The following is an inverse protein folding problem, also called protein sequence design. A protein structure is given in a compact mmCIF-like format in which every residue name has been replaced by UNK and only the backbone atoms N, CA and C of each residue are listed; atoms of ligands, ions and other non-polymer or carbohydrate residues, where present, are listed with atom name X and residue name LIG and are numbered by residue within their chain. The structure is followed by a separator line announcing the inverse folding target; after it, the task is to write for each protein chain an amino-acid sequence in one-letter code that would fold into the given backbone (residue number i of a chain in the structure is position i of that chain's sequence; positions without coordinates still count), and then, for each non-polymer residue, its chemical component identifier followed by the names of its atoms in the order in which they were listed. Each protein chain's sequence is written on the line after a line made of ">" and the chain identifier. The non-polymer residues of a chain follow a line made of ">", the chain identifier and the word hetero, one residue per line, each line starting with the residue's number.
data_IF_208616058513
#
_entry.id   IF_208616058513
#
_cell.length_a   1.000
_cell.length_b   1.000
_cell.length_c   1.000
_cell.angle_alpha   90.00
_cell.angle_beta   90.00
_cell.angle_gamma   90.00
#
_symmetry.space_group_name_H-M   'P 1'
#
loop_
_entity.id
_entity.type
_entity.pdbx_description
1 polymer ?
#
# COMPACT_ATOMS: atom_id res chain seq x y z
N UNK A 1 -23.01 -14.12 9.18
CA UNK A 1 -21.86 -13.61 8.60
C UNK A 1 -22.48 -13.02 7.71
N UNK A 2 -22.11 -11.77 7.01
CA UNK A 2 -22.29 -10.44 5.65
C UNK A 2 -20.99 -10.73 4.83
N UNK A 3 -20.91 -10.85 3.74
CA UNK A 3 -20.11 -11.10 2.83
C UNK A 3 -20.34 -9.41 1.87
N UNK A 4 -19.65 -8.42 2.11
CA UNK A 4 -19.67 -7.44 1.63
C UNK A 4 -18.78 -6.96 0.62
N UNK A 5 -19.14 -7.01 -0.73
CA UNK A 5 -17.98 -6.20 -2.14
C UNK A 5 -18.40 -4.76 -2.22
N UNK A 6 -17.25 -4.17 -1.43
CA UNK A 6 -17.09 -3.15 -1.70
C UNK A 6 -16.17 -2.41 -2.98
N UNK A 7 -17.26 -1.93 -3.83
CA UNK A 7 -16.25 -2.14 -5.14
C UNK A 7 -16.03 -0.72 -5.75
N UNK A 8 -15.07 0.29 -5.76
CA UNK A 8 -14.51 1.04 -6.40
C UNK A 8 -14.63 1.27 -7.77
N UNK A 9 -15.79 1.93 -8.51
CA UNK A 9 -16.03 2.14 -9.99
C UNK A 9 -14.86 2.55 -10.56
N UNK A 10 -14.25 3.50 -9.71
CA UNK A 10 -13.20 4.29 -10.82
C UNK A 10 -11.84 3.50 -10.50
N UNK A 11 -11.68 1.99 -9.90
CA UNK A 11 -10.21 1.68 -9.95
C UNK A 11 -9.78 1.06 -11.40
N UNK A 12 -9.01 0.93 -12.11
CA UNK A 12 -8.18 0.34 -13.69
C UNK A 12 -8.88 0.97 -14.64
N UNK A 13 -8.99 0.59 -15.41
CA UNK A 13 -8.92 1.07 -16.90
C UNK A 13 -10.33 1.42 -16.93
N UNK A 14 -11.59 0.86 -16.64
CA UNK A 14 -12.75 0.55 -16.69
C UNK A 14 -13.82 0.24 -15.56
N UNK A 15 -14.54 0.43 -15.31
CA UNK A 15 -15.58 0.03 -14.22
C UNK A 15 -15.70 -0.86 -14.05
N UNK A 16 -15.41 -2.14 -13.49
CA UNK A 16 -15.30 -3.42 -13.26
C UNK A 16 -16.66 -3.65 -12.22
N UNK A 17 -17.78 -3.06 -11.87
CA UNK A 17 -18.89 -3.67 -10.81
C UNK A 17 -18.95 -4.55 -11.32
N UNK A 18 -19.93 -4.73 -12.93
CA UNK A 18 -20.76 -5.90 -13.44
C UNK A 18 -19.20 -6.99 -12.99
N UNK A 19 -18.52 -7.36 -12.99
CA UNK A 19 -17.63 -8.54 -12.58
C UNK A 19 -17.58 -8.80 -11.50
N UNK A 20 -17.20 -8.13 -10.61
CA UNK A 20 -17.69 -8.03 -9.02
C UNK A 20 -19.26 -8.34 -8.64
N UNK A 21 -20.22 -8.03 -9.00
CA UNK A 21 -21.67 -8.25 -8.86
C UNK A 21 -21.53 -9.98 -9.49
N UNK A 22 -21.14 -10.51 -10.11
CA UNK A 22 -21.12 -11.93 -11.05
C UNK A 22 -20.20 -12.64 -9.86
N UNK A 23 -19.33 -11.94 -9.67
CA UNK A 23 -18.32 -12.77 -8.46
C UNK A 23 -19.58 -13.15 -6.88
N UNK A 24 -20.02 -11.74 -6.56
CA UNK A 24 -21.02 -11.38 -5.40
C UNK A 24 -22.44 -12.69 -5.88
N UNK A 25 -22.38 -12.85 -6.96
CA UNK A 25 -24.11 -14.04 -7.00
C UNK A 25 -23.37 -15.29 -7.22
N UNK A 26 -22.51 -15.47 -7.63
CA UNK A 26 -21.72 -16.59 -7.66
C UNK A 26 -21.57 -18.05 -6.14
N UNK A 27 -21.07 -16.81 -5.50
CA UNK A 27 -21.22 -16.93 -4.44
C UNK A 27 -22.23 -17.24 -3.49
N UNK A 28 -23.05 -16.38 -3.71
CA UNK A 28 -24.85 -16.34 -3.15
C UNK A 28 -25.29 -17.80 -3.90
N UNK A 29 -25.24 -18.13 -5.26
CA UNK A 29 -25.52 -19.32 -5.74
C UNK A 29 -25.18 -20.73 -5.45
N UNK A 30 -24.03 -20.59 -5.38
CA UNK A 30 -23.10 -21.79 -5.03
C UNK A 30 -22.73 -22.32 -3.46
N UNK A 31 -22.56 -21.48 -2.43
CA UNK A 31 -22.40 -21.37 -1.07
C UNK A 31 -23.39 -20.82 -0.42
N UNK A 32 -24.51 -20.37 -0.95
CA UNK A 32 -25.77 -19.97 -0.05
C UNK A 32 -25.56 -18.73 0.90
N UNK A 33 -24.15 -17.40 -0.09
CA UNK A 33 -23.51 -16.60 1.10
C UNK A 33 -24.41 -15.81 1.21
N UNK A 34 -24.94 -14.98 2.39
CA UNK A 34 -25.43 -13.42 2.52
C UNK A 34 -24.36 -12.12 1.97
N UNK A 35 -24.23 -12.44 0.26
CA UNK A 35 -23.34 -11.21 -0.36
C UNK A 35 -24.36 -9.81 -1.13
N UNK A 36 -23.56 -8.91 -0.41
CA UNK A 36 -23.84 -7.74 -1.24
C UNK A 36 -23.09 -6.93 -1.66
N UNK A 37 -23.10 -5.62 -2.41
CA UNK A 37 -22.41 -4.78 -3.11
C UNK A 37 -22.95 -3.42 -2.74
N UNK A 38 -21.80 -2.97 -2.50
CA UNK A 38 -21.51 -1.72 -2.08
C UNK A 38 -20.34 -0.77 -3.02
N UNK A 39 -20.73 0.46 -3.64
CA UNK A 39 -20.18 1.14 -4.71
C UNK A 39 -19.50 2.13 -3.94
N UNK A 40 -18.41 2.87 -3.74
CA UNK A 40 -17.38 3.59 -3.36
C UNK A 40 -18.23 5.09 -4.36
N UNK A 41 -18.44 6.80 -3.51
CA UNK A 41 -18.39 7.20 -4.60
C UNK A 41 -17.96 8.69 -4.94
N UNK A 42 -16.20 8.30 -3.93
CA UNK A 42 -15.13 9.07 -3.97
C UNK A 42 -14.06 8.42 -2.37
N UNK A 43 -12.95 9.66 -2.49
CA UNK A 43 -12.34 9.90 -1.52
C UNK A 43 -12.85 9.49 -0.23
N UNK A 44 -12.26 8.67 0.82
CA UNK A 44 -13.04 9.05 2.10
C UNK A 44 -13.91 7.49 2.05
N UNK A 45 -14.86 7.38 1.39
CA UNK A 45 -15.90 6.86 0.78
C UNK A 45 -15.64 5.25 1.70
N UNK A 46 -14.82 4.58 1.30
CA UNK A 46 -14.70 3.53 1.60
C UNK A 46 -14.16 3.14 3.00
N UNK A 47 -13.86 4.18 3.48
CA UNK A 47 -13.73 4.28 5.04
C UNK A 47 -14.53 4.03 5.77
N UNK A 48 -15.24 4.94 5.49
CA UNK A 48 -16.92 5.70 5.82
C UNK A 48 -18.09 4.49 5.42
N UNK A 49 -17.70 3.43 4.98
CA UNK A 49 -18.47 2.36 4.90
C UNK A 49 -18.10 1.44 5.34
N UNK A 50 -16.81 1.03 5.10
CA UNK A 50 -16.23 -0.14 5.89
C UNK A 50 -16.30 0.42 7.82
N UNK A 51 -16.29 1.04 8.07
CA UNK A 51 -16.45 1.05 9.33
C UNK A 51 -17.98 1.23 10.08
N UNK A 52 -18.71 2.25 9.15
CA UNK A 52 -20.01 1.59 9.10
C UNK A 52 -20.30 -0.05 9.51
N UNK A 53 -20.09 -0.64 8.36
CA UNK A 53 -20.15 -1.93 8.46
C UNK A 53 -19.34 -2.76 9.69
N UNK A 54 -18.47 -2.38 9.94
CA UNK A 54 -18.01 -3.19 11.60
C UNK A 54 -18.55 -2.63 12.40
N UNK A 55 -19.08 -1.61 12.68
CA UNK A 55 -20.06 -1.15 13.83
C UNK A 55 -21.12 -1.74 13.86
N UNK A 56 -21.59 -2.45 13.04
CA UNK A 56 -22.78 -2.75 13.64
C UNK A 56 -23.05 -3.95 14.47
N UNK A 57 -21.44 -4.36 14.91
CA UNK A 57 -21.22 -5.79 15.33
C UNK A 57 -21.24 -7.25 14.83
N UNK A 58 -22.38 -7.21 13.81
CA UNK A 58 -22.20 -8.35 12.61
C UNK A 58 -20.80 -9.15 12.37
N UNK A 59 -20.78 -10.08 12.44
CA UNK A 59 -19.33 -10.79 11.52
C UNK A 59 -19.62 -10.65 10.50
N UNK A 60 -18.60 -9.60 9.60
CA UNK A 60 -18.50 -8.91 8.68
C UNK A 60 -16.92 -9.76 7.40
N UNK A 61 -17.05 -10.07 6.40
CA UNK A 61 -15.87 -9.96 5.28
C UNK A 61 -16.12 -9.48 4.11
N UNK A 62 -15.71 -8.38 3.97
CA UNK A 62 -14.89 -7.01 3.57
C UNK A 62 -13.95 -7.87 2.22
N UNK A 63 -14.70 -8.01 0.92
CA UNK A 63 -13.90 -7.99 0.08
C UNK A 63 -13.64 -6.75 -1.14
N UNK A 64 -12.89 -5.79 -0.78
CA UNK A 64 -12.29 -4.47 -1.34
C UNK A 64 -11.98 -4.68 -2.40
N UNK A 65 -12.90 -4.49 -3.85
CA UNK A 65 -12.87 -4.36 -5.50
C UNK A 65 -12.32 -3.16 -5.43
N UNK A 66 -10.91 -2.91 -5.81
CA UNK A 66 -10.03 -1.60 -6.43
C UNK A 66 -8.46 -1.58 -6.07
N UNK A 67 -8.03 -0.59 -5.69
CA UNK A 67 -6.25 -0.16 -6.00
C UNK A 67 -5.67 0.13 -4.18
N UNK A 68 -4.53 0.35 -4.35
CA UNK A 68 -3.95 0.02 -3.18
C UNK A 68 -4.53 1.27 -1.79
N UNK A 69 -5.09 2.87 -2.92
CA UNK A 69 -6.35 3.69 -2.20
C UNK A 69 -7.19 2.93 -1.51
N UNK A 70 -8.18 2.38 -2.34
CA UNK A 70 -8.95 1.46 -1.71
C UNK A 70 -8.99 1.05 -0.41
N UNK A 71 -7.87 -0.13 -0.94
CA UNK A 71 -7.79 -0.51 0.42
C UNK A 71 -7.05 -0.45 1.76
N UNK A 72 -6.07 0.80 1.57
CA UNK A 72 -6.16 1.31 2.54
C UNK A 72 -6.67 2.01 3.35
N UNK A 73 -8.09 2.75 2.63
CA UNK A 73 -9.10 3.74 3.56
C UNK A 73 -10.45 2.31 4.51
N UNK A 74 -10.09 1.15 2.99
CA UNK A 74 -11.38 0.00 3.97
C UNK A 74 -10.36 -0.30 5.14
N UNK A 75 -9.33 -0.59 5.29
CA UNK A 75 -8.01 -0.97 6.06
C UNK A 75 -8.22 0.08 7.55
N UNK A 76 -8.20 1.34 7.50
CA UNK A 76 -8.57 2.17 8.32
C UNK A 76 -9.99 2.15 9.26
N UNK A 77 -11.04 2.04 8.05
CA UNK A 77 -12.39 1.77 8.27
C UNK A 77 -12.22 0.32 9.39
N UNK A 78 -11.90 -0.39 9.21
CA UNK A 78 -12.12 -1.59 9.91
C UNK A 78 -10.98 -1.96 10.90
N UNK A 79 -9.84 -1.50 10.46
CA UNK A 79 -8.79 -1.71 12.14
C UNK A 79 -9.26 -1.55 13.29
N UNK A 80 -8.58 -2.87 14.14
CA UNK A 80 -9.26 -3.11 15.68
C UNK A 80 -10.55 -3.67 15.80
N UNK A 81 -11.37 -3.62 14.49
CA UNK A 81 -12.75 -4.31 14.55
C UNK A 81 -12.31 -6.35 15.24
N UNK A 82 -12.88 -6.29 16.00
CA UNK A 82 -12.76 -8.11 15.85
C UNK A 82 -13.96 -8.76 14.88
N UNK A 83 -14.76 -8.35 15.13
CA UNK A 83 -16.24 -9.14 13.94
C UNK A 83 -15.40 -8.80 12.09
N UNK A 84 -14.63 -8.05 12.35
CA UNK A 84 -14.93 -7.56 10.62
C UNK A 84 -13.17 -8.07 10.43
N UNK A 85 -13.26 -8.83 9.17
CA UNK A 85 -12.00 -8.75 8.56
C UNK A 85 -12.23 -8.90 6.78
N UNK A 86 -11.12 -8.10 6.16
CA UNK A 86 -11.13 -7.64 4.92
C UNK A 86 -10.13 -8.58 4.29
N UNK A 87 -10.46 -8.54 2.51
CA UNK A 87 -9.36 -8.94 1.39
C UNK A 87 -9.46 -7.88 0.52
N UNK A 88 -8.41 -8.11 -0.22
CA UNK A 88 -8.44 -7.46 -1.43
C UNK A 88 -8.67 -8.39 -3.09
N UNK A 89 -9.48 -8.12 -3.88
CA UNK A 89 -9.74 -8.22 -5.23
C UNK A 89 -8.95 -7.17 -5.66
N UNK A 90 -8.19 -7.54 -6.67
CA UNK A 90 -7.12 -6.26 -7.72
C UNK A 90 -7.90 -5.84 -8.54
N UNK A 91 -8.16 -4.37 -8.58
CA UNK A 91 -8.82 -3.90 -9.80
C UNK A 91 -7.61 -2.72 -10.31
N UNK A 92 -6.62 -2.51 -9.47
CA UNK A 92 -6.22 -1.22 -9.86
C UNK A 92 -4.54 -2.11 -10.62
N UNK A 93 -3.54 -1.21 -10.88
CA UNK A 93 -2.31 -1.28 -11.40
C UNK A 93 -1.08 -1.91 -10.54
N UNK A 94 -1.26 -0.96 -9.36
CA UNK A 94 -0.19 -1.45 -8.02
C UNK A 94 -0.42 -2.59 -7.29
N UNK A 95 -1.05 -2.50 -6.35
CA UNK A 95 -1.50 -3.80 -5.72
C UNK A 95 -0.45 -4.32 -5.00
N UNK A 96 -0.22 -3.47 -4.15
CA UNK A 96 2.16 -3.86 -3.79
C UNK A 96 1.15 -4.24 -2.49
N UNK A 97 -0.03 -4.33 -1.80
CA UNK A 97 -0.52 -5.15 -0.59
C UNK A 97 -0.17 -6.70 -1.01
N UNK A 98 -0.64 -7.14 -2.21
CA UNK A 98 -1.00 -8.53 -2.19
C UNK A 98 0.34 -8.86 -3.10
N UNK A 99 1.05 -8.02 -3.66
CA UNK A 99 2.81 -8.79 -3.51
C UNK A 99 3.45 -9.22 -2.71
N UNK A 100 2.97 -8.63 -1.37
CA UNK A 100 3.51 -9.57 -0.40
C UNK A 100 3.18 -10.66 0.47
N UNK A 101 2.06 -11.54 -0.45
CA UNK A 101 1.71 -12.89 -0.78
C UNK A 101 2.40 -13.83 -1.86
N UNK A 102 3.85 -13.24 -2.49
CA UNK A 102 4.20 -13.78 -3.75
C UNK A 102 3.30 -14.69 -4.55
N UNK A 103 3.83 -15.78 -4.93
CA UNK A 103 3.39 -16.27 -5.78
C UNK A 103 1.75 -16.87 -5.49
N UNK A 104 0.60 -16.41 -4.20
CA UNK A 104 -0.58 -16.69 -4.14
C UNK A 104 -1.20 -15.96 -4.39
N UNK A 105 -0.31 -14.24 -4.37
CA UNK A 105 -1.02 -12.91 -5.02
C UNK A 105 -2.12 -13.24 -6.45
N UNK A 106 -1.68 -14.03 -7.39
CA UNK A 106 -2.69 -14.26 -8.37
C UNK A 106 -3.86 -15.09 -8.16
N UNK A 107 -4.63 -15.39 -6.75
CA UNK A 107 -5.08 -16.25 -6.83
C UNK A 107 -6.07 -15.19 -5.68
N UNK A 108 -5.90 -14.05 -5.22
CA UNK A 108 -6.76 -12.81 -4.69
C UNK A 108 -7.82 -12.68 -5.96
N UNK A 109 -8.00 -12.96 -6.88
CA UNK A 109 -8.30 -12.34 -8.26
C UNK A 109 -9.62 -12.95 -8.49
N UNK A 110 -10.24 -14.47 -7.38
CA UNK A 110 -11.46 -14.65 -7.58
C UNK A 110 -11.97 -15.20 -6.20
N UNK A 111 -13.02 -14.24 -6.12
CA UNK A 111 -13.91 -14.58 -4.69
C UNK A 111 -13.75 -16.10 -4.25
N UNK A 112 -14.40 -17.08 -5.48
CA UNK A 112 -14.58 -18.48 -5.05
C UNK A 112 -12.89 -19.08 -3.96
N UNK A 113 -11.54 -18.31 -4.52
CA UNK A 113 -10.59 -18.64 -3.37
C UNK A 113 -10.65 -18.46 -2.18
N UNK A 114 -11.37 -17.10 -1.58
CA UNK A 114 -11.29 -16.59 -0.71
C UNK A 114 -12.33 -16.35 0.14
N UNK A 115 -14.09 -16.87 0.02
CA UNK A 115 -14.92 -16.89 1.09
C UNK A 115 -15.51 -17.53 2.03
N UNK A 116 -13.73 -18.90 2.07
CA UNK A 116 -13.89 -20.23 3.30
C UNK A 116 -12.26 -19.47 3.84
N UNK A 117 -11.35 -19.00 3.28
CA UNK A 117 -10.00 -18.94 3.85
C UNK A 117 -9.60 -18.17 5.11
N UNK A 118 -8.97 -18.59 5.78
CA UNK A 118 -8.50 -17.74 7.21
C UNK A 118 -7.99 -16.59 7.57
N UNK A 119 -8.62 -16.31 8.14
CA UNK A 119 -8.42 -14.77 8.38
C UNK A 119 -6.93 -14.83 9.74
N UNK A 120 -6.10 -13.85 9.48
CA UNK A 120 -5.07 -13.94 10.12
C UNK A 120 -4.93 -12.08 10.57
N UNK A 121 -4.17 -11.82 11.09
CA UNK A 121 -3.90 -9.95 11.60
C UNK A 121 -2.61 -9.98 10.92
N UNK A 122 -2.72 -8.43 10.48
CA UNK A 122 -1.77 -7.54 9.76
C UNK A 122 -1.56 -6.45 10.96
N UNK A 123 -0.08 -6.73 10.83
CA UNK A 123 0.28 -5.04 11.51
C UNK A 123 0.13 -3.94 10.82
N UNK A 124 -0.35 -2.90 11.40
CA UNK A 124 -0.10 -1.42 10.87
C UNK A 124 0.70 -0.67 11.31
N UNK A 125 1.22 0.53 10.49
CA UNK A 125 2.04 1.54 10.79
C UNK A 125 1.14 2.75 11.49
N UNK A 126 0.87 3.31 12.79
CA UNK A 126 0.72 4.80 13.31
C UNK A 126 1.74 5.39 13.54
N UNK A 127 1.38 6.33 12.30
CA UNK A 127 1.39 7.81 11.89
C UNK A 127 1.15 8.78 12.53
N UNK A 128 1.75 9.72 13.72
CA UNK A 128 0.93 10.50 14.13
C UNK A 128 -0.63 10.42 14.26
N UNK A 129 -1.10 9.25 14.63
CA UNK A 129 -2.38 9.01 14.91
C UNK A 129 -3.19 8.64 13.70
N UNK A 130 -2.63 8.45 11.94
CA UNK A 130 -2.97 8.34 11.07
C UNK A 130 -2.38 6.73 11.13
N UNK A 131 -3.29 5.26 10.29
CA UNK A 131 -3.28 4.44 10.15
C UNK A 131 -2.36 4.39 8.74
N UNK A 132 -1.49 3.51 8.57
CA UNK A 132 -0.74 2.70 7.57
C UNK A 132 -0.71 1.22 7.26
N UNK A 133 -0.90 0.86 5.77
CA UNK A 133 -0.99 -0.24 5.72
C UNK A 133 0.10 -1.48 5.42
N UNK A 134 0.94 -0.86 4.09
CA UNK A 134 2.26 -0.94 3.85
C UNK A 134 3.80 -0.08 4.10
N UNK A 135 3.89 1.04 3.19
CA UNK A 135 4.24 1.97 3.77
C UNK A 135 4.54 2.79 4.18
N UNK A 136 5.02 3.73 5.40
CA UNK A 136 4.81 5.34 5.16
C UNK A 136 6.07 5.85 4.80
N UNK A 137 5.94 6.77 4.08
CA UNK A 137 7.25 7.35 3.22
C UNK A 137 7.26 8.73 3.47
N UNK A 138 8.51 9.22 3.94
CA UNK A 138 9.16 10.73 4.12
C UNK A 138 10.42 11.53 2.89
N UNK A 139 9.89 12.26 2.37
CA UNK A 139 11.39 12.48 1.33
C UNK A 139 11.00 12.42 0.21
N UNK A 140 12.14 11.77 -0.90
CA UNK A 140 11.93 12.29 -2.21
C UNK A 140 10.51 11.26 -2.87
N UNK A 141 10.39 10.06 -2.10
CA UNK A 141 9.48 8.81 -2.17
C UNK A 141 7.75 9.39 -2.15
N UNK A 142 7.76 10.08 -0.87
CA UNK A 142 6.47 10.81 -0.78
C UNK A 142 6.57 12.18 -1.75
N UNK A 143 7.18 12.93 -1.88
CA UNK A 143 7.20 14.19 -2.83
C UNK A 143 6.92 13.79 -4.76
N UNK A 144 7.14 12.50 -4.85
CA UNK A 144 7.14 11.60 -6.09
C UNK A 144 5.43 11.13 -6.14
N UNK A 145 5.07 10.53 -4.77
CA UNK A 145 3.49 10.35 -4.72
C UNK A 145 2.78 11.50 -5.24
N UNK A 146 2.90 12.76 -4.03
CA UNK A 146 2.41 13.70 -4.08
C UNK A 146 2.12 14.62 -5.68
N UNK A 147 3.38 14.42 -6.05
CA UNK A 147 3.03 14.84 -7.48
C UNK A 147 2.42 13.87 -8.39
N UNK A 148 2.79 12.56 -8.38
CA UNK A 148 1.90 11.72 -9.85
C UNK A 148 0.24 12.34 -9.21
N UNK A 149 -0.30 12.41 -7.80
CA UNK A 149 -1.48 12.80 -8.01
C UNK A 149 -2.07 14.14 -8.54
N UNK A 150 -0.70 15.07 -8.43
CA UNK A 150 -1.33 16.37 -9.47
C UNK A 150 -1.67 15.74 -11.05
N UNK A 151 -0.58 15.74 -11.03
CA UNK A 151 -0.34 14.94 -12.66
C UNK A 151 -1.07 14.02 -13.29
N UNK A 152 -1.84 13.16 -12.53
CA UNK A 152 -2.74 12.64 -13.10
C UNK A 152 -4.27 12.88 -13.12
N UNK A 153 -4.05 14.24 -13.12
CA UNK A 153 -5.86 15.30 -13.50
C UNK A 153 -5.52 15.85 -14.81
N UNK A 154 -4.25 15.61 -15.46
CA UNK A 154 -3.81 16.06 -16.58
C UNK A 154 -4.23 14.87 -17.86
N UNK A 155 -4.89 15.11 -18.65
CA UNK A 155 -5.21 14.00 -19.88
C UNK A 155 -4.73 13.35 -20.10
N UNK A 156 -3.09 14.65 -20.79
CA UNK A 156 -1.93 13.74 -21.51
C UNK A 156 -1.30 12.58 -20.79
N UNK A 157 -1.02 12.70 -19.65
CA UNK A 157 -0.29 12.32 -18.64
C UNK A 157 -0.68 11.11 -17.35
N UNK A 158 -1.63 10.33 -18.19
CA UNK A 158 -2.13 9.51 -17.64
C UNK A 158 -1.50 8.31 -17.22
N UNK A 159 -1.35 7.42 -16.27
CA UNK A 159 -0.92 6.25 -15.43
C UNK A 159 1.03 6.41 -15.94
N UNK A 160 1.47 5.64 -16.69
CA UNK A 160 2.92 5.18 -16.62
C UNK A 160 3.26 7.10 -16.49
N UNK A 161 3.39 7.58 -17.43
CA UNK A 161 3.35 8.94 -17.55
C UNK A 161 3.36 9.91 -17.00
N UNK A 162 2.24 10.01 -16.25
CA UNK A 162 2.25 10.79 -14.71
C UNK A 162 2.84 10.55 -13.95
N UNK A 163 3.70 9.16 -13.65
CA UNK A 163 4.97 8.85 -12.44
C UNK A 163 5.79 9.53 -13.07
N UNK A 164 6.38 8.72 -14.61
CA UNK A 164 7.40 9.17 -15.65
C UNK A 164 8.10 10.95 -14.80
N UNK A 165 6.86 11.49 -15.63
CA UNK A 165 6.79 12.99 -15.30
C UNK A 165 7.10 13.41 -14.08
N UNK A 166 6.28 13.20 -13.12
CA UNK A 166 6.36 12.91 -11.42
C UNK A 166 8.04 12.51 -11.46
N UNK A 167 8.51 11.69 -11.06
CA UNK A 167 9.84 11.17 -10.63
C UNK A 167 10.80 12.29 -11.77
N UNK A 168 10.77 12.62 -12.38
CA UNK A 168 11.58 13.63 -13.77
C UNK A 168 11.91 15.23 -13.19
N UNK A 169 10.11 15.43 -13.04
CA UNK A 169 9.87 16.99 -11.92
C UNK A 169 10.35 17.03 -10.60
N UNK A 170 10.33 16.12 -9.45
CA UNK A 170 11.15 16.31 -8.37
C UNK A 170 12.35 15.94 -8.56
N UNK A 171 13.01 15.26 -9.81
CA UNK A 171 14.56 14.94 -9.85
C UNK A 171 15.24 15.80 -10.57
N UNK A 172 14.72 16.68 -11.44
CA UNK A 172 15.10 18.09 -11.95
C UNK A 172 14.78 19.47 -11.25
N UNK A 173 13.82 19.41 -10.76
CA UNK A 173 13.54 20.89 -9.97
C UNK A 173 13.74 20.49 -8.47
N UNK A 174 13.58 20.00 -8.03
CA UNK A 174 13.59 19.61 -6.24
C UNK A 174 15.19 19.06 -6.24
N UNK A 175 15.77 19.45 -4.87
CA UNK A 175 16.39 18.80 -4.28
C UNK A 175 16.71 17.22 -3.90
N UNK A 176 17.51 16.57 -3.71
CA UNK A 176 17.19 15.36 -3.26
C UNK A 176 17.08 15.28 -1.71
N UNK A 177 17.90 16.07 -1.25
CA UNK A 177 17.65 15.60 0.21
C UNK A 177 16.57 17.07 0.79
N UNK A 178 16.30 16.55 2.27
CA UNK A 178 15.96 17.60 3.32
C UNK A 178 16.83 17.50 4.36
N UNK A 179 16.71 18.59 5.10
CA UNK A 179 17.43 18.60 6.25
C UNK A 179 16.38 18.06 7.17
N UNK A 180 16.65 17.48 8.21
CA UNK A 180 16.22 16.81 8.90
C UNK A 180 16.42 16.12 10.56
N UNK A 181 15.50 16.53 11.81
CA UNK A 181 16.18 15.80 13.14
C UNK A 181 15.40 14.91 13.45
N UNK A 182 15.80 13.89 13.00
CA UNK A 182 15.81 12.20 12.89
C UNK A 182 15.86 11.08 14.39
N UNK A 183 15.11 10.89 14.95
CA UNK A 183 14.97 10.00 16.46
C UNK A 183 14.66 8.69 15.99
N UNK A 184 15.58 8.07 16.72
CA UNK A 184 15.50 6.64 16.46
C UNK A 184 15.29 5.93 18.04
N UNK A 185 14.05 5.57 18.76
CA UNK A 185 14.25 5.30 20.09
C UNK A 185 14.89 6.31 21.13
N UNK A 186 14.66 7.24 20.62
CA UNK A 186 15.88 8.40 21.45
C UNK A 186 16.50 8.41 20.87
N UNK A 187 17.70 7.83 20.20
CA UNK A 187 18.92 8.38 19.81
C UNK A 187 18.62 9.38 18.30
N UNK A 188 18.78 10.34 19.08
CA UNK A 188 19.19 11.72 17.98
C UNK A 188 20.15 11.50 16.54
N UNK A 189 19.68 11.65 15.52
CA UNK A 189 20.65 12.25 14.87
C UNK A 189 20.02 13.54 13.55
N UNK A 190 20.93 14.62 13.46
CA UNK A 190 20.23 15.96 12.38
C UNK A 190 21.49 15.01 11.13
N UNK A 191 20.93 16.36 10.17
CA UNK A 191 21.73 15.75 8.38
C UNK A 191 20.75 15.93 7.53
N UNK A 192 21.08 15.95 6.42
CA UNK A 192 20.38 16.24 5.04
C UNK A 192 20.10 14.28 4.62
N UNK A 193 18.82 13.90 4.54
CA UNK A 193 18.41 12.60 4.18
C UNK A 193 17.49 12.87 2.99
N UNK A 194 17.62 11.72 1.74
CA UNK A 194 16.99 11.50 0.58
C UNK A 194 15.75 11.11 0.90
N UNK A 195 15.31 9.82 2.13
CA UNK A 195 14.09 9.47 2.45
C UNK A 195 14.48 8.96 3.94
N UNK A 196 13.49 8.77 4.71
CA UNK A 196 13.11 7.95 6.02
C UNK A 196 11.59 7.34 5.82
N UNK A 197 11.76 6.13 5.89
CA UNK A 197 10.34 5.66 5.74
C UNK A 197 10.43 4.13 6.28
N UNK A 198 9.00 3.94 6.95
CA UNK A 198 8.79 2.85 7.98
C UNK A 198 8.05 2.17 7.13
N UNK A 199 8.43 0.62 7.07
CA UNK A 199 8.24 -0.35 5.90
C UNK A 199 7.57 -1.29 7.16
N UNK A 200 6.02 -1.98 6.71
CA UNK A 200 5.42 -3.07 7.33
C UNK A 200 5.32 -4.13 6.33
N UNK A 201 5.29 -3.67 4.97
CA UNK A 201 5.21 -4.63 3.94
C UNK A 201 6.36 -4.51 2.93
N UNK A 202 7.02 -5.21 2.22
CA UNK A 202 8.08 -5.21 1.41
C UNK A 202 7.62 -4.32 0.04
N UNK A 203 6.63 -3.92 -0.62
CA UNK A 203 6.36 -3.61 -1.47
C UNK A 203 5.50 -2.56 -1.72
N UNK A 204 6.17 -1.00 -2.33
CA UNK A 204 5.45 0.20 -2.66
C UNK A 204 5.47 0.66 -3.93
N UNK A 205 4.80 1.52 -4.03
CA UNK A 205 5.19 2.09 -5.31
C UNK A 205 4.46 1.51 -6.98
N UNK A 206 3.96 0.59 -7.00
CA UNK A 206 4.24 -0.51 -8.07
C UNK A 206 4.85 -1.25 -8.11
N UNK A 207 5.79 -2.34 -7.22
CA UNK A 207 6.67 -3.10 -7.05
C UNK A 207 8.09 -2.83 -6.41
N UNK A 208 8.30 -1.41 -5.91
CA UNK A 208 9.49 -0.91 -5.50
C UNK A 208 9.68 -2.21 -4.17
N UNK A 209 10.68 -2.65 -3.58
CA UNK A 209 10.91 -3.82 -2.84
C UNK A 209 12.35 -3.29 -2.17
N UNK A 210 12.18 -2.16 -1.39
CA UNK A 210 13.47 -1.74 -0.77
C UNK A 210 13.55 -2.66 0.64
N UNK A 211 13.37 -3.42 1.13
CA UNK A 211 12.94 -4.40 2.40
C UNK A 211 12.79 -5.59 2.50
N UNK A 212 13.13 -6.29 1.63
CA UNK A 212 12.85 -7.70 1.28
C UNK A 212 12.58 -8.75 2.76
N UNK A 213 12.88 -8.21 3.66
CA UNK A 213 12.82 -9.11 4.84
C UNK A 213 11.56 -8.65 5.68
N UNK A 214 10.64 -7.64 5.48
CA UNK A 214 9.63 -7.22 6.02
C UNK A 214 8.47 -8.27 5.80
N UNK A 215 7.84 -8.10 6.97
CA UNK A 215 6.66 -9.11 6.71
C UNK A 215 5.81 -8.18 8.24
N UNK A 216 4.59 -8.58 7.23
CA UNK A 216 3.17 -7.56 7.93
C UNK A 216 2.41 -8.25 9.26
N UNK A 217 2.94 -9.51 9.78
CA UNK A 217 2.49 -10.00 10.78
C UNK A 217 3.18 -10.33 12.14
N UNK A 218 4.43 -10.02 12.09
CA UNK A 218 5.66 -10.09 13.17
C UNK A 218 6.16 -9.31 14.38
N UNK A 219 5.30 -8.08 14.20
CA UNK A 219 5.41 -7.28 14.73
C UNK A 219 6.48 -5.75 15.04
N UNK A 220 7.59 -6.53 13.96
CA UNK A 220 8.32 -5.73 13.62
C UNK A 220 8.54 -4.73 12.28
N UNK A 221 8.51 -3.18 12.58
CA UNK A 221 8.81 -2.57 11.58
C UNK A 221 10.18 -1.87 11.25
N UNK A 222 10.38 -2.17 9.90
CA UNK A 222 12.17 -1.74 9.71
C UNK A 222 11.65 -0.58 8.83
N UNK A 223 12.72 0.50 9.33
CA UNK A 223 12.71 1.97 8.98
C UNK A 223 14.62 1.74 7.98
N UNK A 224 13.72 2.72 6.90
CA UNK A 224 14.95 3.03 5.98
C UNK A 224 15.58 4.35 5.86
N UNK A 225 16.81 4.54 6.44
CA UNK A 225 17.28 5.45 6.22
C UNK A 225 18.17 5.86 5.21
N UNK A 226 17.83 7.02 4.20
CA UNK A 226 19.24 7.19 3.28
C UNK A 226 19.64 8.54 2.75
N UNK A 227 20.43 8.92 3.32
CA UNK A 227 21.41 10.03 3.67
C UNK A 227 20.95 10.83 1.86
N UNK A 228 21.44 11.97 2.01
CA UNK A 228 21.12 13.05 1.04
C UNK A 228 22.24 12.97 0.01
N UNK A 229 22.09 12.71 -1.48
CA UNK A 229 23.61 11.82 -2.10
C UNK A 229 23.13 13.60 -3.45
N UNK A 230 24.42 13.27 -4.82
CA UNK A 230 24.13 14.16 -5.91
C UNK A 230 22.86 13.50 -6.63
N UNK A 231 22.61 14.21 -7.27
CA UNK A 231 21.38 13.15 -8.10
C UNK A 231 22.16 12.10 -9.18
N UNK A 232 23.07 12.54 -9.87
CA UNK A 232 23.40 11.29 -10.32
C UNK A 232 24.05 9.91 -9.68
N UNK A 233 24.44 10.19 -8.25
CA UNK A 233 24.52 9.10 -7.26
C UNK A 233 23.25 8.19 -7.36
N UNK A 234 22.27 9.18 -6.77
CA UNK A 234 20.85 8.56 -6.93
C UNK A 234 20.28 8.06 -8.01
N UNK A 235 20.52 8.48 -9.14
CA UNK A 235 19.78 7.07 -10.50
C UNK A 235 20.91 6.55 -10.50
N UNK A 236 21.95 6.47 -10.21
CA UNK A 236 22.61 4.97 -10.36
C UNK A 236 22.65 3.75 -9.22
N UNK A 237 22.33 4.40 -7.85
CA UNK A 237 21.76 3.51 -7.06
C UNK A 237 20.26 3.03 -6.75
N UNK A 238 19.60 4.08 -7.41
CA UNK A 238 18.10 3.90 -7.10
C UNK A 238 17.41 2.20 -7.83
N UNK A 239 18.30 2.09 -8.74
CA UNK A 239 17.96 0.40 -9.32
C UNK A 239 18.20 -1.05 -7.85
N UNK A 240 19.59 -0.49 -7.53
CA UNK A 240 19.54 -1.46 -6.51
C UNK A 240 18.89 -1.42 -5.18
N UNK A 241 18.40 0.04 -4.66
CA UNK A 241 17.71 0.26 -3.61
C UNK A 241 15.97 -0.30 -3.95
N UNK A 242 15.35 -0.38 -4.81
CA UNK A 242 14.26 -0.30 -5.58
C UNK A 242 14.65 -2.29 -5.79
N UNK A 243 15.41 -2.89 -5.69
CA UNK A 243 15.45 -4.40 -6.11
C UNK A 243 15.85 -4.72 -4.70
N UNK A 244 15.68 -4.05 -3.02
CA UNK A 244 16.17 -4.74 -2.27
C UNK A 244 17.87 -5.24 -1.80
N UNK A 245 18.35 -4.75 -2.77
CA UNK A 245 20.36 -4.89 -2.88
C UNK A 245 20.62 -3.91 -1.82
N UNK A 246 19.92 -3.12 -1.24
CA UNK A 246 20.63 -2.05 0.04
C UNK A 246 21.97 -2.60 0.55
N UNK A 247 22.07 -3.88 1.26
CA UNK A 247 23.60 -4.18 1.48
C UNK A 247 24.76 -4.37 0.20
N UNK A 248 24.16 -4.30 -1.01
CA UNK A 248 25.34 -3.81 -1.56
C UNK A 248 25.62 -2.07 -1.84
N UNK A 249 24.90 -1.38 -1.14
CA UNK A 249 25.04 0.18 -1.62
C UNK A 249 26.12 0.58 -0.37
N UNK A 250 27.05 1.40 -0.72
CA UNK A 250 27.84 1.84 0.37
C UNK A 250 27.26 1.80 1.98
N UNK A 251 28.35 1.61 2.59
CA UNK A 251 28.04 1.79 4.32
C UNK A 251 28.05 3.34 4.34
N UNK A 252 26.73 3.52 5.63
CA UNK A 252 26.79 4.86 5.81
C UNK A 252 26.02 6.02 4.49
N UNK A 253 25.83 5.24 3.65
CA UNK A 253 24.65 5.84 2.35
C UNK A 253 23.30 5.54 3.24
N UNK A 254 23.04 4.48 3.43
CA UNK A 254 21.59 3.40 3.77
C UNK A 254 21.75 2.59 4.79
N UNK A 255 20.99 2.51 5.58
CA UNK A 255 20.44 2.08 6.87
C UNK A 255 18.86 1.54 7.06
N UNK A 256 19.40 0.35 7.35
CA UNK A 256 17.83 -0.76 7.51
C UNK A 256 18.07 -0.75 9.22
N UNK A 257 16.84 -0.23 9.91
CA UNK A 257 17.16 -0.66 11.34
C UNK A 257 15.51 -1.20 11.80
N UNK A 258 15.26 -1.08 12.84
CA UNK A 258 14.06 -1.86 13.45
C UNK A 258 13.62 -1.27 14.28
N UNK A 259 13.88 0.20 14.75
CA UNK A 259 13.38 0.90 15.77
C UNK A 259 11.87 0.69 16.35
N UNK A 260 11.32 0.50 17.23
CA UNK A 260 9.91 0.80 17.69
C UNK A 260 9.49 2.09 17.51
N UNK A 261 10.01 3.43 17.67
CA UNK A 261 10.00 4.60 17.55
C UNK A 261 10.52 5.87 16.49
N UNK A 262 9.86 5.98 15.44
CA UNK A 262 10.57 7.36 14.68
C UNK A 262 9.58 8.29 14.76
N UNK A 263 10.93 9.71 15.10
CA UNK A 263 10.31 11.23 14.94
C UNK A 263 11.23 11.56 14.26
N UNK A 264 10.37 12.02 13.04
CA UNK A 264 11.21 13.42 12.41
C UNK A 264 10.71 14.19 12.45
N UNK A 265 11.37 15.43 12.24
CA UNK A 265 10.94 16.89 12.67
C UNK A 265 12.27 18.15 11.77
N UNK A 266 11.68 18.99 10.88
CA UNK A 266 12.27 19.81 10.10
C UNK A 266 11.38 21.32 10.41
N UNK A 267 12.20 21.95 10.13
CA UNK A 267 12.08 23.48 10.07
C UNK A 267 10.86 23.52 9.24
N UNK A 268 10.83 23.37 8.20
CA UNK A 268 9.87 23.79 6.66
C UNK A 268 9.04 22.21 6.73
N UNK A 269 7.91 22.66 6.46
CA UNK A 269 6.96 21.32 6.37
C UNK A 269 7.48 20.61 4.84
N UNK A 270 7.26 19.09 5.03
CA UNK A 270 7.72 18.07 4.32
C UNK A 270 6.60 17.10 4.24
N UNK A 271 6.51 16.90 2.78
CA UNK A 271 5.52 15.77 2.94
C UNK A 271 5.70 14.04 3.51
N UNK A 272 4.71 13.73 3.67
CA UNK A 272 4.57 12.44 4.22
C UNK A 272 3.77 11.46 3.49
N UNK A 273 3.97 10.63 2.71
CA UNK A 273 2.91 9.75 2.27
C UNK A 273 2.79 8.53 2.90
N UNK A 274 1.67 7.61 2.81
CA UNK A 274 0.83 6.84 3.29
C UNK A 274 0.26 5.80 2.41
N UNK A 275 1.01 4.49 2.08
CA UNK A 275 -0.33 4.03 1.26
C UNK A 275 -0.64 4.99 -0.21
N UNK A 276 0.59 5.76 -0.72
CA UNK A 276 -0.22 6.74 -1.67
C UNK A 276 -1.30 8.03 -1.21
N UNK A 277 -1.86 7.63 0.01
CA UNK A 277 -2.19 9.29 0.98
C UNK A 277 -0.87 10.12 1.26
N UNK A 278 -0.79 11.14 0.79
CA UNK A 278 0.08 12.46 1.08
C UNK A 278 -0.76 13.67 1.80
N UNK A 279 -0.04 13.98 3.04
CA UNK A 279 -0.30 15.07 3.73
C UNK A 279 1.12 15.66 4.25
N UNK A 280 1.47 17.14 4.95
CA UNK A 280 2.50 17.50 4.83
C UNK A 280 2.25 18.07 6.66
N UNK A 281 3.50 18.04 6.84
CA UNK A 281 3.76 18.36 8.52
C UNK A 281 5.16 18.63 8.74
N UNK A 282 5.23 19.60 9.66
CA UNK A 282 6.92 19.86 10.71
C UNK A 282 7.36 18.52 11.00
N UNK A 283 6.74 17.71 12.03
CA UNK A 283 6.91 16.71 12.12
C UNK A 283 5.71 15.35 12.27
N UNK A 284 6.56 14.55 12.10
CA UNK A 284 5.48 13.32 12.02
C UNK A 284 6.84 12.06 13.27
N UNK A 285 5.42 11.14 13.68
CA UNK A 285 6.00 10.29 14.57
C UNK A 285 5.22 8.66 14.20
N UNK A 286 6.62 7.88 13.83
CA UNK A 286 6.04 6.44 13.04
C UNK A 286 6.34 5.61 14.66
N UNK A 287 5.41 4.22 14.26
CA UNK A 287 5.70 3.51 15.19
C UNK A 287 4.34 2.64 15.08
N UNK A 288 5.01 0.92 15.29
CA UNK A 288 4.04 -0.24 15.41
C UNK A 288 2.61 0.55 16.35
N UNK A 289 1.15 0.02 15.22
CA UNK A 289 -0.08 0.35 15.77
C UNK A 289 -0.36 -0.80 16.60
N UNK A 290 -1.18 0.19 17.55
CA UNK A 290 -1.80 -0.92 18.26
C UNK A 290 -2.88 -1.70 17.94
N UNK A 291 -4.08 -1.10 16.88
CA UNK A 291 -4.55 -1.98 16.05
C UNK A 291 -4.22 -2.82 15.01
N UNK A 292 -4.63 -3.69 14.78
CA UNK A 292 -4.42 -4.53 14.12
C UNK A 292 -5.57 -5.07 12.88
N UNK A 293 -5.10 -5.42 11.51
CA UNK A 293 -5.88 -5.53 10.48
C UNK A 293 -6.05 -7.17 10.56
N UNK A 294 -7.83 -7.15 11.18
CA UNK A 294 -7.70 -8.89 9.99
C UNK A 294 -7.85 -8.76 8.71
N UNK A 295 -7.03 -9.74 8.42
CA UNK A 295 -7.21 -9.83 6.84
C UNK A 295 -7.39 -11.69 6.19
N UNK A 296 -8.33 -11.78 5.67
CA UNK A 296 -8.36 -12.88 4.95
C UNK A 296 -7.63 -13.44 3.81
N UNK A 297 -7.53 -14.15 3.46
CA UNK A 297 -7.00 -14.67 1.91
C UNK A 297 -6.90 -16.11 1.51
N UNK A 298 -6.78 -16.84 0.17
CA UNK A 298 -7.12 -18.05 -0.16
C UNK A 298 -6.05 -19.02 0.93
N UNK A 299 -6.64 -20.03 0.90
CA UNK A 299 -6.23 -21.36 2.09
C UNK A 299 -4.83 -21.90 2.34
N UNK A 300 -4.02 -21.82 2.95
CA UNK A 300 -2.25 -21.92 2.60
C UNK A 300 -2.01 -20.84 2.29
N UNK A 301 -1.95 -19.27 2.22
CA UNK A 301 -1.22 -18.57 1.78
C UNK A 301 -0.51 -17.81 3.37
N UNK A 302 0.13 -16.87 3.15
CA UNK A 302 0.61 -16.51 3.88
C UNK A 302 1.62 -14.74 3.51
N UNK A 303 1.31 -14.17 3.92
CA UNK A 303 1.79 -12.52 3.86
C UNK A 303 3.02 -12.67 3.88
N UNK A 304 3.95 -13.51 3.98
CA UNK A 304 5.45 -13.71 4.13
C UNK A 304 6.07 -15.06 3.59
N UNK A 305 5.14 -15.03 2.17
CA UNK A 305 5.75 -16.32 1.37
C UNK A 305 6.90 -15.48 0.39
N UNK A 306 7.89 -16.17 0.21
CA UNK A 306 9.08 -16.19 -0.07
C UNK A 306 9.04 -15.11 -1.42
N UNK A 307 10.07 -13.44 -1.50
CA UNK A 307 9.97 -13.06 -2.37
C UNK A 307 10.16 -13.91 -4.32
N UNK A 308 9.05 -14.11 -4.80
CA UNK A 308 9.14 -14.77 -5.94
C UNK A 308 9.27 -13.40 -6.51
N UNK A 309 9.85 -13.31 -7.85
CA UNK A 309 9.48 -12.21 -8.87
C UNK A 309 8.15 -12.07 -8.70
N UNK A 310 7.80 -10.45 -8.75
CA UNK A 310 6.53 -9.96 -8.80
C UNK A 310 6.00 -10.58 -9.44
N UNK A 311 4.47 -11.09 -9.36
CA UNK A 311 3.68 -11.47 -10.21
C UNK A 311 3.03 -10.52 -11.05
N UNK A 312 2.95 -10.73 -12.71
CA UNK A 312 2.78 -9.91 -13.87
C UNK A 312 1.37 -9.94 -13.45
N UNK A 313 0.04 -8.79 -12.75
CA UNK A 313 -1.12 -9.00 -13.00
C UNK A 313 -1.33 -8.63 -14.26
N UNK A 314 -2.16 -10.07 -14.98
CA UNK A 314 -2.13 -9.53 -16.72
C UNK A 314 -3.29 -8.31 -16.59
N UNK A 315 -2.58 -7.08 -17.34
CA UNK A 315 -3.43 -6.19 -17.92
C UNK A 315 -4.79 -7.16 -18.91
N UNK A 316 -5.51 -6.61 -18.35
CA UNK A 316 -7.20 -7.25 -19.05
C UNK A 316 -6.71 -6.32 -20.37
N UNK A 317 -6.15 -7.75 -21.40
CA UNK A 317 -6.88 -7.88 -22.60
C UNK A 317 -7.49 -7.33 -23.30
N UNK A 318 -8.18 -6.84 -23.94
CA UNK A 318 -9.69 -7.10 -24.81
C UNK A 318 -9.75 -7.92 -25.40
N UNK A 319 -10.65 -9.25 -25.32
CA UNK A 319 -10.25 -10.04 -25.89
C UNK A 319 -10.28 -10.04 -27.32
N UNK A 320 -9.50 -10.42 -28.55
CA UNK A 320 -9.60 -10.15 -29.47
C UNK A 320 -11.16 -11.71 -29.92
N UNK A 321 -12.37 -11.19 -30.06
CA UNK A 321 -13.04 -11.91 -30.65
C UNK A 321 -12.73 -12.02 -32.18
N UNK A 322 -12.32 -13.42 -32.56
CA UNK A 322 -12.58 -13.68 -33.87
C UNK A 322 -13.75 -13.77 -34.51
N UNK A 323 -14.06 -13.60 -35.82
CA UNK A 323 -15.36 -13.73 -36.41
C UNK A 323 -15.11 -15.24 -36.65
N UNK A 324 -16.09 -16.01 -36.56
CA UNK A 324 -16.96 -17.12 -37.63
C UNK A 324 -18.44 -16.81 -37.89
#
# INVERSE_FOLDING_TARGET
>A
MRHVFLVNPAAGQQDQTARFTAMADSLHRRHSLNCTLLRTDGPGSAEAAARRLAQTGEPLRLYVCGGDGTAHEAACGIAGFSNAAMTCIPAGTGNDLLRNFGADAVRFQDAENLWDGPAFPLDLIDCSGRLCLTIACNGIDARVADSVRRFSHLPLLRGRGSYLASVAANFLFRGIGQHWHVSLDGAEEEGDFALVSMCNGRYYGGGSCPVPEARMDDGVLHTVLVRSVSRTTFARLFGAYSAGQYRRLPAGLIRVETPRVVRIRADEPFITCLDGECFSSREVTMRLSEKRLNFFGPKGCSPNATAVSPPDFPHGHPGTGSPV
#
